data_IF_330898338581
#
_entry.id   IF_330898338581
#
_cell.length_a   1.000
_cell.length_b   1.000
_cell.length_c   1.000
_cell.angle_alpha   90.00
_cell.angle_beta   90.00
_cell.angle_gamma   90.00
#
_symmetry.space_group_name_H-M   'P 1'
#
loop_
_entity.id
_entity.type
_entity.pdbx_description
1 polymer ?
#
# COMPACT_ATOMS: atom_id res chain seq x y z
N UNK A 1 -5.32 17.12 -2.56
CA UNK A 1 -6.16 16.02 -3.32
C UNK A 1 -7.18 17.23 -3.44
N UNK A 2 -6.93 18.63 -4.18
CA UNK A 2 -7.76 19.38 -4.91
C UNK A 2 -6.90 20.23 -5.90
N UNK A 3 -5.53 19.83 -6.37
CA UNK A 3 -4.47 20.39 -6.99
C UNK A 3 -3.98 19.50 -8.45
N UNK A 4 -4.37 18.52 -8.58
CA UNK A 4 -3.31 17.77 -9.74
C UNK A 4 -4.80 17.57 -10.35
N UNK A 5 -4.77 18.18 -11.57
CA UNK A 5 -5.58 18.48 -12.64
C UNK A 5 -5.60 16.70 -13.52
N UNK A 6 -5.25 15.70 -12.94
CA UNK A 6 -5.02 14.33 -13.61
C UNK A 6 -4.74 13.38 -12.38
N UNK A 7 -6.04 12.24 -12.47
CA UNK A 7 -5.99 11.19 -11.98
C UNK A 7 -4.55 9.98 -11.49
N UNK A 8 -3.93 9.91 -12.94
CA UNK A 8 -2.57 9.28 -12.93
C UNK A 8 -1.58 10.55 -13.13
N UNK A 9 -1.13 11.17 -12.72
CA UNK A 9 -0.72 12.64 -12.41
C UNK A 9 0.83 11.92 -12.83
N UNK A 10 1.86 10.75 -11.90
CA UNK A 10 2.90 10.26 -12.61
C UNK A 10 2.71 8.92 -13.98
N UNK A 11 2.41 9.17 -14.67
CA UNK A 11 1.80 8.14 -15.10
C UNK A 11 1.76 6.88 -15.54
N UNK A 12 1.05 5.67 -16.01
CA UNK A 12 0.95 3.92 -16.10
C UNK A 12 2.29 3.48 -15.56
N UNK A 13 3.07 3.18 -15.93
CA UNK A 13 4.24 2.54 -15.43
C UNK A 13 4.85 3.02 -14.12
N UNK A 14 5.10 3.97 -13.70
CA UNK A 14 5.12 4.54 -12.33
C UNK A 14 4.15 3.84 -11.24
N UNK A 15 2.76 4.07 -11.52
CA UNK A 15 1.96 3.86 -11.06
C UNK A 15 1.64 2.42 -10.73
N UNK A 16 2.35 1.81 -11.66
CA UNK A 16 1.98 0.04 -11.86
C UNK A 16 3.24 -0.41 -10.64
N UNK A 17 4.36 0.32 -11.06
CA UNK A 17 5.36 0.08 -10.13
C UNK A 17 5.14 0.34 -8.36
N UNK A 18 4.71 1.63 -8.31
CA UNK A 18 4.54 1.78 -6.71
C UNK A 18 3.00 1.11 -6.36
N UNK A 19 2.64 0.73 -6.94
CA UNK A 19 1.23 -0.28 -6.60
C UNK A 19 1.75 -2.14 -6.54
N UNK A 20 2.50 -2.59 -7.43
CA UNK A 20 3.68 -3.53 -7.13
C UNK A 20 4.21 -3.85 -6.25
N UNK A 21 5.33 -2.44 -5.87
CA UNK A 21 6.13 -2.83 -4.42
C UNK A 21 5.21 -2.60 -2.99
N UNK A 22 4.36 -1.62 -3.40
CA UNK A 22 3.27 -1.74 -1.93
C UNK A 22 2.20 -3.20 -1.61
N UNK A 23 1.83 -3.62 -2.46
CA UNK A 23 0.90 -4.23 -2.38
C UNK A 23 1.52 -5.43 -2.41
N UNK A 24 2.82 -6.06 -3.21
CA UNK A 24 3.61 -7.30 -2.74
C UNK A 24 4.57 -7.20 -1.62
N UNK A 25 5.04 -6.44 -1.73
CA UNK A 25 6.63 -6.09 -1.27
C UNK A 25 6.13 -5.71 0.38
N UNK A 26 5.51 -5.36 0.92
CA UNK A 26 4.99 -4.73 1.78
C UNK A 26 4.80 -5.88 2.84
N UNK A 27 3.40 -6.64 2.83
CA UNK A 27 2.94 -7.53 2.96
C UNK A 27 4.43 -8.41 3.41
N UNK A 28 5.19 -8.87 2.22
CA UNK A 28 6.10 -9.84 1.96
C UNK A 28 7.15 -9.16 3.19
N UNK A 29 7.52 -8.29 3.30
CA UNK A 29 8.59 -7.51 4.47
C UNK A 29 7.66 -7.93 5.76
N UNK A 30 6.48 -7.48 5.90
CA UNK A 30 5.74 -7.86 7.08
C UNK A 30 6.27 -8.85 7.76
N UNK A 31 5.62 -10.11 6.49
CA UNK A 31 5.66 -11.58 6.84
C UNK A 31 7.00 -12.26 7.15
N UNK A 32 7.67 -11.96 6.77
CA UNK A 32 9.45 -12.03 6.92
C UNK A 32 9.72 -11.79 8.60
N UNK A 33 9.49 -10.62 8.53
CA UNK A 33 9.91 -9.61 10.01
C UNK A 33 8.93 -10.79 10.99
N UNK A 34 7.04 -10.55 10.59
CA UNK A 34 6.97 -11.54 11.88
C UNK A 34 7.29 -13.08 12.22
N UNK A 35 7.65 -13.29 11.02
CA UNK A 35 8.62 -15.16 11.59
C UNK A 35 9.44 -14.58 12.02
N UNK A 36 10.47 -13.71 11.90
CA UNK A 36 11.59 -13.12 12.37
C UNK A 36 11.36 -13.09 14.17
N UNK A 37 10.59 -12.20 14.73
CA UNK A 37 10.02 -12.51 15.58
C UNK A 37 9.13 -13.15 16.26
N UNK A 38 8.89 -14.27 15.72
CA UNK A 38 8.00 -15.41 15.77
C UNK A 38 6.83 -15.19 16.56
N UNK A 39 6.14 -14.05 16.07
CA UNK A 39 4.34 -13.90 15.71
C UNK A 39 3.95 -14.72 15.43
N UNK A 40 2.96 -15.48 16.13
CA UNK A 40 2.04 -16.87 15.41
C UNK A 40 0.23 -16.22 15.73
N UNK A 41 -0.21 -16.76 15.16
CA UNK A 41 -1.91 -17.07 14.39
C UNK A 41 -2.73 -15.73 14.43
N UNK A 42 -3.20 -15.09 15.23
CA UNK A 42 -4.34 -13.75 14.91
C UNK A 42 -3.15 -12.91 14.86
N UNK A 43 -2.18 -12.91 15.51
CA UNK A 43 -1.20 -11.42 15.48
C UNK A 43 -0.63 -11.57 14.15
N UNK A 44 0.00 -12.69 13.68
CA UNK A 44 0.61 -12.64 12.36
C UNK A 44 -0.67 -11.95 11.35
N UNK A 45 -1.54 -12.75 10.99
CA UNK A 45 -2.52 -12.58 10.20
C UNK A 45 -2.92 -11.08 10.42
N UNK A 46 -2.90 -10.08 11.74
CA UNK A 46 -3.22 -9.12 11.36
C UNK A 46 -2.32 -8.36 11.15
N UNK A 47 -0.83 -8.40 11.21
CA UNK A 47 0.24 -7.65 10.93
C UNK A 47 0.41 -7.74 9.48
N UNK A 48 -0.10 -9.09 8.86
CA UNK A 48 0.01 -8.75 7.62
C UNK A 48 -1.08 -7.98 6.44
N UNK A 49 -2.31 -8.37 7.04
CA UNK A 49 -3.35 -7.46 6.63
C UNK A 49 -3.41 -5.58 6.41
N UNK A 50 -2.65 -5.60 7.59
CA UNK A 50 -2.18 -3.92 8.08
C UNK A 50 -1.24 -3.77 7.38
N UNK A 51 -0.31 -4.25 6.30
CA UNK A 51 0.58 -4.01 6.14
C UNK A 51 0.15 -3.95 4.36
N UNK A 52 -0.97 -4.66 4.26
CA UNK A 52 -1.67 -4.72 2.87
C UNK A 52 -2.64 -3.38 2.31
N UNK A 53 -2.80 -2.93 3.94
CA UNK A 53 -3.52 -1.61 3.69
C UNK A 53 -3.51 -0.55 2.86
N UNK A 54 -3.80 0.00 2.00
CA UNK A 54 -3.54 1.19 0.94
C UNK A 54 -2.68 2.07 1.28
N UNK A 55 -2.11 3.00 1.15
CA UNK A 55 -1.51 4.46 1.84
C UNK A 55 -2.34 5.52 2.18
N UNK A 56 -2.05 5.94 3.46
CA UNK A 56 -2.53 6.90 4.13
C UNK A 56 -2.37 8.40 3.20
N UNK A 57 -3.18 9.60 3.51
CA UNK A 57 -3.29 10.93 3.07
C UNK A 57 -2.12 11.47 3.66
N UNK A 58 -1.93 11.19 4.82
CA UNK A 58 -0.13 12.22 5.35
C UNK A 58 0.32 12.10 4.58
N UNK A 59 1.18 11.20 3.92
CA UNK A 59 2.53 11.20 3.30
C UNK A 59 2.63 11.97 1.99
N UNK A 60 1.42 12.04 1.26
CA UNK A 60 0.85 12.97 0.39
C UNK A 60 1.40 14.41 0.93
N UNK A 61 0.86 15.13 2.00
CA UNK A 61 1.15 16.00 2.59
C UNK A 61 2.35 15.87 2.51
N UNK A 62 3.34 15.36 3.32
CA UNK A 62 4.65 15.48 3.65
C UNK A 62 5.29 15.32 2.10
N UNK A 63 5.13 14.96 1.29
CA UNK A 63 5.86 14.37 -0.42
C UNK A 63 5.18 15.39 -1.01
N UNK A 64 4.55 16.53 -0.89
CA UNK A 64 4.32 17.96 -1.58
C UNK A 64 5.21 19.09 -0.35
N UNK A 65 5.37 18.93 0.92
CA UNK A 65 6.06 20.02 1.87
C UNK A 65 7.91 19.75 1.47
N UNK A 66 7.59 18.52 1.41
CA UNK A 66 9.61 17.98 0.67
C UNK A 66 9.88 18.12 -0.77
N UNK A 67 8.74 17.97 -1.34
CA UNK A 67 9.02 18.37 -3.16
C UNK A 67 9.40 16.69 -3.44
N UNK A 68 8.80 15.43 -2.91
CA UNK A 68 9.21 14.38 -3.12
C UNK A 68 8.10 13.65 -3.90
N UNK A 69 7.91 13.89 -5.34
CA UNK A 69 7.29 13.85 -6.40
C UNK A 69 5.76 12.76 -5.35
N UNK A 70 5.39 13.82 -5.41
CA UNK A 70 3.77 14.40 -4.72
C UNK A 70 2.74 13.19 -5.89
N UNK A 71 3.44 13.53 -7.14
CA UNK A 71 2.28 12.61 -8.34
C UNK A 71 2.10 11.44 -8.16
N UNK A 72 3.17 11.11 -7.40
CA UNK A 72 3.40 9.28 -7.56
C UNK A 72 2.16 8.76 -6.03
N UNK A 73 2.63 9.77 -5.13
CA UNK A 73 2.11 9.32 -4.06
C UNK A 73 0.38 9.77 -3.95
N UNK A 74 0.05 10.39 -4.81
CA UNK A 74 -1.73 10.89 -4.75
C UNK A 74 -2.54 9.95 -5.51
N UNK A 75 -1.30 8.99 -6.94
CA UNK A 75 -1.77 8.11 -7.62
C UNK A 75 -2.29 6.84 -6.68
N UNK A 76 -0.95 6.67 -5.50
CA UNK A 76 -0.69 5.35 -4.95
C UNK A 76 -2.27 5.64 -4.22
N UNK A 77 -2.61 6.27 -3.19
CA UNK A 77 -3.71 6.42 -2.61
C UNK A 77 -4.80 6.23 -2.99
N UNK A 78 -5.23 7.14 -4.53
CA UNK A 78 -6.53 6.90 -5.46
C UNK A 78 -6.37 5.22 -5.45
N UNK A 79 -5.36 5.08 -6.32
CA UNK A 79 -5.06 3.12 -7.32
C UNK A 79 -5.40 2.29 -5.66
N UNK A 80 -4.39 2.80 -4.67
CA UNK A 80 -4.36 2.11 -3.54
C UNK A 80 -5.90 1.83 -2.95
N UNK A 81 -6.95 2.87 -2.83
CA UNK A 81 -7.97 2.64 -2.37
C UNK A 81 -9.09 1.39 -3.34
N UNK A 82 -8.91 2.03 -4.56
CA UNK A 82 -9.54 0.86 -5.44
C UNK A 82 -9.44 -0.82 -5.45
N UNK A 83 -8.06 -0.77 -5.13
CA UNK A 83 -7.48 -2.40 -4.89
C UNK A 83 -7.13 -3.06 -4.05
N UNK A 84 -7.29 -2.18 -2.44
CA UNK A 84 -6.83 -2.72 -1.46
C UNK A 84 -8.15 -3.60 -1.04
N UNK A 85 -9.56 -3.42 -1.33
CA UNK A 85 -9.97 -4.73 -1.16
C UNK A 85 -10.41 -5.99 -1.62
N UNK A 86 -9.95 -6.05 -3.15
CA UNK A 86 -9.94 -7.39 -3.89
C UNK A 86 -8.59 -7.56 -2.96
N UNK A 87 -7.71 -6.78 -3.14
CA UNK A 87 -6.06 -7.47 -2.33
C UNK A 87 -6.24 -7.81 -0.66
N UNK A 88 -6.98 -7.98 0.14
CA UNK A 88 -7.14 -7.74 1.52
C UNK A 88 -8.23 -8.86 1.51
N UNK A 89 -9.27 -9.21 0.40
CA UNK A 89 -10.12 -10.21 0.70
C UNK A 89 -8.97 -11.73 -0.08
N UNK A 90 -8.23 -11.11 -0.79
CA UNK A 90 -7.47 -12.37 -1.78
C UNK A 90 -6.44 -12.99 -0.25
N UNK A 91 -5.92 -11.30 0.71
CA UNK A 91 -4.88 -12.30 1.95
C UNK A 91 -5.85 -13.17 3.04
N UNK A 92 -6.95 -12.58 3.17
CA UNK A 92 -8.11 -13.22 4.06
C UNK A 92 -8.43 -14.76 3.67
N UNK A 93 -8.32 -15.19 2.15
CA UNK A 93 -8.73 -16.18 1.75
C UNK A 93 -7.58 -16.91 2.19
N UNK A 94 -6.14 -16.81 1.57
CA UNK A 94 -4.77 -17.05 1.14
C UNK A 94 -4.66 -17.18 3.29
N UNK A 95 -4.64 -16.41 3.98
CA UNK A 95 -4.54 -17.12 5.17
C UNK A 95 -5.67 -17.87 6.00
N UNK A 96 -6.60 -18.16 5.10
CA UNK A 96 -7.85 -19.36 5.86
C UNK A 96 -8.12 -18.31 7.28
N UNK A 97 -8.68 -17.02 6.84
CA UNK A 97 -9.64 -16.09 8.38
C UNK A 97 -11.00 -16.19 7.82
#
# INVERSE_FOLDING_TARGET
>A
MALQPRIIACGGKMATISMSIRFFCGPLMMSAASIAVQLKGVRLHAAIVQAALPQGIVPFVFAREYGLHPDILSTGVIFGMLVSLPVTLLYYILLGL
#
